data_IF_094104274514
#
_entry.id   IF_094104274514
#
_cell.length_a   1.000
_cell.length_b   1.000
_cell.length_c   1.000
_cell.angle_alpha   90.00
_cell.angle_beta   90.00
_cell.angle_gamma   90.00
#
_symmetry.space_group_name_H-M   'P 1'
#
loop_
_entity.id
_entity.type
_entity.pdbx_description
1 polymer ?
#
# COMPACT_ATOMS: atom_id res chain seq x y z
N UNK A 1 10.25 -25.57 20.24
CA UNK A 1 9.31 -25.25 20.42
C UNK A 1 7.67 -25.24 20.72
N UNK A 2 7.31 -25.84 22.17
CA UNK A 2 5.61 -25.62 21.98
C UNK A 2 4.85 -24.06 22.28
N UNK A 3 4.22 -24.13 21.14
CA UNK A 3 3.24 -22.66 21.18
C UNK A 3 2.51 -23.14 22.43
N UNK A 4 2.00 -21.71 23.36
CA UNK A 4 0.95 -21.69 24.02
C UNK A 4 0.24 -20.53 23.94
N UNK A 5 -0.78 -20.87 23.53
CA UNK A 5 -2.15 -19.74 23.70
C UNK A 5 -3.21 -19.96 25.07
N UNK A 6 -3.84 -18.79 24.84
CA UNK A 6 -4.02 -18.72 26.21
C UNK A 6 -5.56 -17.94 25.27
N UNK A 7 -6.83 -17.83 25.56
CA UNK A 7 -8.09 -17.37 25.35
C UNK A 7 -8.30 -16.29 26.69
N UNK A 8 -7.80 -14.78 26.50
CA UNK A 8 -8.62 -14.03 27.35
C UNK A 8 -9.77 -13.86 27.09
N UNK A 9 -10.51 -14.30 28.18
CA UNK A 9 -12.11 -13.74 27.98
C UNK A 9 -12.54 -12.44 28.78
N UNK A 10 -12.26 -11.30 28.41
CA UNK A 10 -12.62 -10.03 28.84
C UNK A 10 -14.19 -9.67 29.06
N UNK A 11 -14.64 -9.42 29.72
CA UNK A 11 -15.91 -9.19 30.64
C UNK A 11 -16.82 -7.97 29.90
N UNK A 12 -16.42 -7.61 29.11
CA UNK A 12 -16.86 -6.61 27.82
C UNK A 12 -16.59 -6.85 26.59
N UNK A 13 -15.81 -8.06 25.93
CA UNK A 13 -15.76 -9.00 24.64
C UNK A 13 -17.24 -9.63 24.75
N UNK A 14 -17.97 -9.26 23.92
CA UNK A 14 -18.93 -9.81 23.40
C UNK A 14 -19.02 -10.88 22.25
N UNK A 15 -17.65 -11.24 21.68
CA UNK A 15 -17.36 -12.25 21.03
C UNK A 15 -17.66 -13.89 21.48
N UNK A 16 -18.09 -14.04 22.38
CA UNK A 16 -17.74 -15.21 22.74
C UNK A 16 -19.34 -15.57 23.30
N UNK A 17 -20.32 -14.28 23.30
CA UNK A 17 -21.74 -15.05 23.31
C UNK A 17 -22.54 -14.93 22.31
N UNK A 18 -21.72 -15.41 20.60
CA UNK A 18 -22.22 -15.14 19.27
C UNK A 18 -22.61 -16.65 19.25
N UNK A 19 -23.52 -16.68 18.50
CA UNK A 19 -24.11 -18.11 18.14
C UNK A 19 -23.37 -19.13 17.15
N UNK A 20 -22.87 -18.07 16.02
CA UNK A 20 -21.90 -18.60 14.91
C UNK A 20 -20.29 -19.20 15.14
N UNK A 21 -20.39 -20.49 15.14
CA UNK A 21 -19.34 -21.03 15.10
C UNK A 21 -18.01 -20.78 14.18
N UNK A 22 -16.96 -19.93 14.76
CA UNK A 22 -16.29 -19.67 13.34
C UNK A 22 -14.82 -20.86 13.45
N UNK A 23 -14.61 -21.60 11.98
CA UNK A 23 -13.14 -21.46 11.78
C UNK A 23 -12.02 -20.13 11.19
N UNK A 24 -10.93 -20.14 10.82
CA UNK A 24 -10.29 -18.80 11.17
C UNK A 24 -10.60 -18.84 9.33
N UNK A 25 -10.74 -19.54 8.55
CA UNK A 25 -11.20 -19.22 7.23
C UNK A 25 -12.50 -18.68 7.01
N UNK A 26 -13.59 -18.64 7.86
CA UNK A 26 -15.45 -18.17 7.23
C UNK A 26 -14.56 -17.30 7.89
N UNK A 27 -14.01 -16.79 9.30
CA UNK A 27 -13.86 -15.33 10.28
C UNK A 27 -13.59 -14.54 9.51
N UNK A 28 -12.41 -15.10 8.38
CA UNK A 28 -11.40 -14.27 7.76
C UNK A 28 -12.64 -13.19 6.78
N UNK A 29 -13.63 -14.43 5.95
CA UNK A 29 -14.00 -14.14 4.63
C UNK A 29 -14.95 -13.06 5.55
N UNK A 30 -16.25 -13.20 6.14
CA UNK A 30 -16.74 -12.35 7.38
C UNK A 30 -16.11 -11.20 7.44
N UNK A 31 -15.09 -10.80 7.99
CA UNK A 31 -14.36 -9.30 8.04
C UNK A 31 -14.03 -8.90 6.92
N UNK A 32 -14.05 -9.69 5.47
CA UNK A 32 -13.83 -9.02 4.18
C UNK A 32 -12.27 -8.86 4.01
N UNK A 33 -11.30 -9.97 4.67
CA UNK A 33 -9.84 -9.96 4.47
C UNK A 33 -9.31 -10.16 3.31
N UNK A 34 -10.25 -10.98 2.59
CA UNK A 34 -9.81 -11.40 0.92
C UNK A 34 -9.65 -10.04 0.67
N UNK A 35 -10.74 -9.14 0.35
CA UNK A 35 -10.53 -7.33 -0.38
C UNK A 35 -9.55 -7.48 0.03
N UNK A 36 -9.60 -6.74 1.28
CA UNK A 36 -8.07 -5.91 1.95
C UNK A 36 -6.74 -7.01 1.50
N UNK A 37 -6.80 -7.90 1.27
CA UNK A 37 -5.31 -8.50 1.17
C UNK A 37 -4.52 -8.14 -0.45
N UNK A 38 -5.82 -7.92 -1.39
CA UNK A 38 -5.76 -7.32 -2.69
C UNK A 38 -4.45 -6.06 -2.91
N UNK A 39 -4.62 -4.87 -1.57
CA UNK A 39 -3.81 -3.88 -1.59
C UNK A 39 -2.73 -4.18 -0.71
N UNK A 40 -2.64 -4.81 0.22
CA UNK A 40 -2.19 -4.92 1.50
C UNK A 40 -0.74 -5.77 1.37
N UNK A 41 -0.83 -6.90 0.78
CA UNK A 41 0.77 -7.51 0.40
C UNK A 41 1.70 -7.07 0.18
N UNK A 42 1.55 -6.22 -1.03
CA UNK A 42 2.55 -4.90 -1.76
C UNK A 42 3.47 -3.98 -1.06
N UNK A 43 1.88 -3.43 -0.21
CA UNK A 43 2.28 -2.46 0.21
C UNK A 43 3.71 -3.40 2.15
N UNK A 44 2.89 -4.21 2.27
CA UNK A 44 4.35 -5.02 3.62
C UNK A 44 5.48 -4.92 2.62
N UNK A 45 5.45 -5.49 1.63
CA UNK A 45 6.92 -6.10 1.08
C UNK A 45 7.76 -4.71 0.84
N UNK A 46 7.12 -3.47 0.24
CA UNK A 46 8.03 -1.99 0.77
C UNK A 46 8.07 -1.95 2.22
N UNK A 47 7.25 -2.15 3.51
CA UNK A 47 7.68 -1.72 4.00
C UNK A 47 8.90 -2.69 4.60
N UNK A 48 8.61 -3.78 4.48
CA UNK A 48 9.53 -4.92 4.84
C UNK A 48 10.68 -4.67 4.07
N UNK A 49 11.26 -4.91 3.02
CA UNK A 49 12.00 -4.56 2.27
C UNK A 49 12.84 -3.18 2.95
N UNK A 50 12.47 -1.88 3.28
CA UNK A 50 12.60 -0.75 3.75
C UNK A 50 13.63 -1.56 5.13
N UNK A 51 12.69 -1.83 6.01
CA UNK A 51 13.26 -2.74 6.83
C UNK A 51 14.55 -3.07 7.09
N UNK A 52 14.81 -4.20 5.92
CA UNK A 52 15.73 -5.04 5.82
C UNK A 52 17.08 -3.89 5.34
N UNK A 53 16.94 -2.69 4.65
CA UNK A 53 17.60 -1.90 4.19
C UNK A 53 18.66 -0.83 5.25
N UNK A 54 17.20 -0.52 6.30
CA UNK A 54 17.77 0.60 7.68
C UNK A 54 17.24 1.53 7.29
N UNK A 55 17.64 2.47 7.95
CA UNK A 55 16.67 3.77 7.58
C UNK A 55 17.34 4.69 6.43
N UNK A 56 16.71 5.09 5.85
CA UNK A 56 16.11 5.85 4.69
C UNK A 56 16.73 6.98 5.07
N UNK A 57 17.87 7.47 4.55
CA UNK A 57 18.29 9.44 4.15
C UNK A 57 17.05 9.87 3.26
N UNK A 58 16.07 10.07 3.39
CA UNK A 58 15.46 11.07 2.85
C UNK A 58 15.20 12.69 2.64
N UNK A 59 16.00 13.52 1.97
CA UNK A 59 15.63 14.67 1.69
C UNK A 59 14.28 15.49 1.93
N UNK A 60 13.96 16.43 1.97
CA UNK A 60 12.07 17.15 1.97
C UNK A 60 11.50 17.14 1.12
N UNK A 61 12.32 16.79 -0.07
CA UNK A 61 11.44 16.36 -1.38
C UNK A 61 10.99 15.47 -1.39
N UNK A 62 12.00 13.81 -1.28
CA UNK A 62 11.60 12.49 -1.10
C UNK A 62 10.67 12.52 0.18
N UNK A 63 10.81 12.53 0.76
CA UNK A 63 9.33 12.53 2.05
C UNK A 63 8.29 13.53 1.58
N UNK A 64 8.32 14.37 0.99
CA UNK A 64 6.88 15.37 0.33
C UNK A 64 6.39 13.95 -0.99
N UNK A 65 7.66 13.79 -1.81
CA UNK A 65 7.13 12.62 -2.45
C UNK A 65 6.65 11.41 -2.04
N UNK A 66 6.84 10.60 -1.65
CA UNK A 66 6.46 9.98 -0.47
C UNK A 66 5.14 9.61 0.50
N UNK A 67 5.01 11.16 0.70
CA UNK A 67 3.70 10.96 1.46
C UNK A 67 2.80 11.18 1.07
N UNK A 68 3.02 11.92 -0.46
CA UNK A 68 2.03 12.08 -1.71
C UNK A 68 1.42 10.59 -2.34
N UNK A 69 2.95 9.94 -2.88
CA UNK A 69 2.09 8.85 -3.28
C UNK A 69 1.30 7.92 -1.63
N UNK A 70 1.89 7.72 -0.91
CA UNK A 70 1.50 7.02 0.00
C UNK A 70 0.43 7.22 1.25
N UNK A 71 -0.01 8.60 0.96
CA UNK A 71 -1.02 8.90 1.98
C UNK A 71 -1.96 10.16 1.66
N UNK A 72 -1.29 10.41 0.50
CA UNK A 72 -2.88 11.28 0.04
C UNK A 72 -2.66 10.95 -1.62
N UNK A 73 -3.47 10.01 -1.91
CA UNK A 73 -4.36 9.79 -2.70
C UNK A 73 -4.92 10.54 -4.18
N UNK A 74 -5.68 11.26 -3.44
CA UNK A 74 -6.41 12.28 -4.24
C UNK A 74 -5.66 13.03 -5.09
N UNK A 75 -4.24 13.57 -4.28
CA UNK A 75 -2.97 14.49 -4.28
C UNK A 75 -1.82 13.91 -5.76
N UNK A 76 -2.03 12.06 -5.14
CA UNK A 76 -1.65 11.50 -6.21
C UNK A 76 -2.04 10.86 -7.63
N UNK A 77 -3.25 10.60 -7.40
CA UNK A 77 -4.42 10.99 -8.97
C UNK A 77 -4.32 12.06 -9.68
N UNK A 78 -4.47 13.10 -9.12
CA UNK A 78 -3.85 14.71 -10.02
C UNK A 78 -2.40 14.27 -10.36
N UNK A 79 -1.31 14.22 -9.71
CA UNK A 79 -0.45 13.86 -10.49
C UNK A 79 0.12 12.87 -11.40
N UNK A 80 -0.73 12.00 -11.81
CA UNK A 80 -0.37 10.90 -12.41
C UNK A 80 -0.90 11.34 -13.74
N UNK A 81 -1.76 12.45 -13.90
CA UNK A 81 -2.16 13.29 -15.18
C UNK A 81 -1.15 14.09 -15.31
N UNK A 82 0.15 14.74 -14.60
CA UNK A 82 0.90 15.47 -15.16
C UNK A 82 1.77 14.94 -16.44
N UNK A 83 1.86 15.61 -17.55
CA UNK A 83 2.73 14.92 -18.48
C UNK A 83 4.00 14.40 -18.25
N UNK A 84 4.64 15.06 -16.88
CA UNK A 84 6.29 14.46 -16.32
C UNK A 84 5.99 12.92 -15.67
N UNK A 85 5.00 13.03 -15.45
CA UNK A 85 4.97 11.92 -14.62
C UNK A 85 4.36 10.24 -15.49
N UNK A 86 3.34 11.00 -16.74
CA UNK A 86 3.13 10.07 -18.08
C UNK A 86 4.20 9.56 -18.59
N UNK A 87 5.39 10.52 -18.50
CA UNK A 87 6.43 9.78 -19.40
C UNK A 87 7.58 9.30 -18.68
N UNK A 88 7.49 9.44 -17.27
CA UNK A 88 8.25 8.46 -16.35
C UNK A 88 8.01 6.98 -15.95
N UNK A 89 6.57 7.07 -16.05
CA UNK A 89 5.96 5.54 -15.48
C UNK A 89 5.44 4.62 -16.90
N UNK A 90 5.23 5.13 -17.88
CA UNK A 90 5.02 4.82 -18.90
C UNK A 90 3.10 4.14 -19.20
N UNK A 91 2.80 4.98 -18.49
CA UNK A 91 1.35 4.56 -18.62
C UNK A 91 0.28 4.91 -19.42
N UNK A 92 -0.52 3.54 -19.95
CA UNK A 92 -0.71 3.44 -21.18
C UNK A 92 -2.86 4.23 -20.83
N UNK A 93 -3.47 4.56 -22.00
CA UNK A 93 -4.71 5.08 -21.36
C UNK A 93 -5.29 4.77 -20.82
N UNK A 94 -5.48 3.00 -21.04
CA UNK A 94 -6.36 2.21 -20.14
C UNK A 94 -5.88 1.96 -18.98
N UNK A 95 -4.58 2.12 -17.91
CA UNK A 95 -4.28 2.10 -17.03
C UNK A 95 -4.58 3.46 -16.42
N UNK A 96 -4.42 4.66 -16.89
CA UNK A 96 -4.69 6.22 -16.68
C UNK A 96 -6.09 6.23 -16.36
N UNK A 97 -7.35 5.24 -17.64
CA UNK A 97 -8.69 5.39 -16.95
C UNK A 97 -9.13 4.79 -16.16
N UNK A 98 -8.62 3.41 -15.77
CA UNK A 98 -8.45 2.70 -14.50
C UNK A 98 -8.07 3.16 -13.46
N UNK A 99 -7.03 4.10 -12.98
CA UNK A 99 -6.35 4.83 -11.86
C UNK A 99 -7.41 5.79 -11.61
N UNK A 100 -8.34 6.18 -12.69
CA UNK A 100 -9.42 7.55 -12.41
C UNK A 100 -10.37 7.11 -11.70
N UNK A 101 -11.22 5.99 -11.26
CA UNK A 101 -12.25 5.42 -10.84
C UNK A 101 -11.99 4.20 -10.18
N UNK A 102 -11.05 3.83 -9.58
CA UNK A 102 -10.47 2.81 -9.14
C UNK A 102 -9.39 2.71 -8.11
N UNK A 103 -9.81 2.86 -7.03
CA UNK A 103 -8.65 3.07 -5.61
C UNK A 103 -7.33 1.81 -5.68
N UNK A 104 -8.17 0.95 -5.78
CA UNK A 104 -7.47 -0.61 -6.02
C UNK A 104 -6.00 -0.43 -6.79
N UNK A 105 -6.56 0.03 -8.34
CA UNK A 105 -5.88 0.62 -9.20
C UNK A 105 -4.37 1.50 -8.98
N UNK A 106 -4.79 2.53 -8.75
CA UNK A 106 -4.29 3.69 -8.17
C UNK A 106 -3.48 3.22 -7.03
N UNK A 107 -3.86 2.73 -6.13
CA UNK A 107 -2.69 1.92 -5.02
C UNK A 107 -1.68 0.73 -5.56
N UNK A 108 -1.74 -0.18 -6.24
CA UNK A 108 -1.39 -0.73 -7.30
C UNK A 108 -0.22 -0.30 -8.15
N UNK A 109 -0.42 0.78 -8.54
CA UNK A 109 0.61 2.02 -9.26
C UNK A 109 1.19 2.61 -8.62
N UNK A 110 0.62 3.44 -7.20
CA UNK A 110 1.65 3.97 -6.03
C UNK A 110 2.97 3.05 -5.71
N UNK A 111 2.31 1.87 -5.35
CA UNK A 111 3.65 0.51 -4.91
C UNK A 111 4.30 0.61 -6.40
N UNK A 112 3.99 0.94 -7.50
CA UNK A 112 5.39 0.25 -8.12
C UNK A 112 5.81 1.87 -8.16
N UNK A 113 5.36 2.83 -7.99
CA UNK A 113 5.99 4.49 -7.97
C UNK A 113 6.58 4.21 -6.76
N UNK A 114 6.35 4.00 -5.83
CA UNK A 114 7.39 3.73 -4.51
C UNK A 114 8.18 2.68 -4.24
N UNK A 115 8.64 1.58 -5.19
CA UNK A 115 9.55 0.70 -5.52
C UNK A 115 10.37 1.59 -6.14
N UNK A 116 9.90 2.03 -6.78
CA UNK A 116 10.75 2.89 -8.34
C UNK A 116 11.39 3.97 -7.46
N UNK A 117 10.98 4.49 -6.24
CA UNK A 117 11.39 5.99 -5.51
C UNK A 117 12.34 5.34 -4.45
N UNK A 118 12.39 4.10 -4.12
CA UNK A 118 13.10 3.84 -3.45
C UNK A 118 14.04 2.70 -2.99
N UNK A 119 14.19 1.82 -4.37
CA UNK A 119 14.92 0.68 -4.75
C UNK A 119 15.52 0.48 -5.39
N UNK A 120 15.16 1.80 -6.61
CA UNK A 120 15.90 1.18 -8.01
C UNK A 120 16.58 2.75 -8.35
N UNK A 121 17.33 2.67 -8.70
CA UNK A 121 18.98 3.44 -9.35
C UNK A 121 18.03 4.57 -10.28
N UNK A 122 17.39 4.03 -10.82
CA UNK A 122 16.09 5.26 -11.89
C UNK A 122 15.13 6.04 -11.00
N UNK A 123 15.83 6.02 -9.17
CA UNK A 123 15.26 6.84 -8.13
C UNK A 123 15.96 8.29 -8.28
N UNK A 124 16.76 8.69 -8.75
CA UNK A 124 16.83 9.81 -8.94
C UNK A 124 16.45 10.31 -10.12
N UNK A 125 16.57 9.94 -11.51
CA UNK A 125 15.47 10.58 -12.45
C UNK A 125 14.20 10.69 -12.37
N UNK A 126 13.34 9.83 -11.57
CA UNK A 126 11.95 10.15 -11.14
C UNK A 126 11.98 11.10 -9.70
N UNK A 127 12.73 11.41 -9.37
CA UNK A 127 13.04 12.54 -8.25
C UNK A 127 13.31 13.55 -9.23
N UNK A 128 13.91 13.64 -10.03
CA UNK A 128 14.11 14.97 -11.24
C UNK A 128 12.69 15.35 -12.11
N UNK A 129 11.96 14.39 -12.49
CA UNK A 129 10.95 14.64 -13.19
C UNK A 129 9.55 14.99 -12.35
N UNK A 130 9.75 15.03 -11.07
CA UNK A 130 8.52 15.09 -10.01
C UNK A 130 9.11 16.69 -9.68
N UNK A 131 9.68 17.26 -10.36
CA UNK A 131 9.79 18.86 -10.29
C UNK A 131 8.91 19.57 -10.46
#
# INVERSE_FOLDING_TARGET
MADYYFCRQLDYCQGFAGEVEWTVRSWRADQGFDEYEQGRREWLEILLQQGLQGPLQANARVRRIFTTIAYDPDRFRRMILEPAFRQSFHLDNEELNSIMTNDLALLKVSYRCLNALLFTEAAERIKEALV
#
